data_IF_054088244706
#
_entry.id   IF_054088244706
#
_cell.length_a   1.000
_cell.length_b   1.000
_cell.length_c   1.000
_cell.angle_alpha   90.00
_cell.angle_beta   90.00
_cell.angle_gamma   90.00
#
_symmetry.space_group_name_H-M   'P 1'
#
loop_
_entity.id
_entity.type
_entity.pdbx_description
1 polymer ?
#
# COMPACT_ATOMS: atom_id res chain seq x y z
N UNK A 1 -6.79 16.51 2.17
CA UNK A 1 -6.68 15.53 2.00
C UNK A 1 -7.33 14.79 0.95
N UNK A 2 -6.68 14.87 -0.60
CA UNK A 2 -7.34 14.52 -1.81
C UNK A 2 -7.61 13.05 -1.20
N UNK A 3 -8.39 12.41 -1.69
CA UNK A 3 -8.72 10.94 -1.83
C UNK A 3 -8.18 10.25 -2.79
N UNK A 4 -7.20 9.68 -2.76
CA UNK A 4 -6.37 9.15 -3.66
C UNK A 4 -7.66 8.25 -4.25
N UNK A 5 -7.94 7.88 -5.61
CA UNK A 5 -9.03 7.40 -6.35
C UNK A 5 -8.83 6.04 -5.90
N UNK A 6 -10.03 4.88 -5.84
CA UNK A 6 -9.68 3.87 -5.44
C UNK A 6 -9.16 2.60 -6.77
N UNK A 7 -8.07 2.61 -6.61
CA UNK A 7 -6.85 1.77 -6.95
C UNK A 7 -7.97 0.12 -7.82
N UNK A 8 -7.80 -0.19 -9.35
CA UNK A 8 -8.41 -0.76 -10.10
C UNK A 8 -7.72 -1.94 -9.88
N UNK A 9 -7.19 -3.13 -9.33
CA UNK A 9 -6.37 -3.63 -9.10
C UNK A 9 -6.65 -5.20 -9.90
N UNK A 10 -5.79 -5.73 -10.58
CA UNK A 10 -5.36 -7.07 -11.49
C UNK A 10 -5.72 -8.09 -9.92
N UNK A 11 -6.39 -9.43 -10.62
CA UNK A 11 -6.50 -10.54 -9.75
C UNK A 11 -5.32 -11.10 -10.67
N UNK A 12 -5.03 -12.66 -9.86
CA UNK A 12 -3.44 -13.05 -10.37
C UNK A 12 -4.17 -13.64 -11.39
N UNK A 13 -4.91 -14.32 -11.86
CA UNK A 13 -5.88 -14.57 -12.61
C UNK A 13 -5.52 -13.57 -14.18
N UNK A 14 -6.00 -12.52 -13.60
CA UNK A 14 -5.72 -11.38 -14.93
C UNK A 14 -4.19 -11.15 -15.30
N UNK A 15 -3.46 -11.42 -14.06
CA UNK A 15 -1.68 -11.03 -14.55
C UNK A 15 -1.61 -12.32 -15.75
N UNK A 16 -2.33 -13.72 -15.05
CA UNK A 16 -1.44 -14.99 -15.68
C UNK A 16 -2.03 -14.78 -17.72
N UNK A 17 -3.37 -14.19 -17.76
CA UNK A 17 -3.90 -14.42 -18.90
C UNK A 17 -3.47 -13.05 -19.84
N UNK A 18 -2.92 -11.74 -19.19
CA UNK A 18 -1.68 -11.27 -19.85
C UNK A 18 -0.67 -11.06 -19.93
N UNK A 19 -0.15 -12.19 -19.74
CA UNK A 19 1.28 -12.68 -19.42
C UNK A 19 2.55 -11.70 -19.03
N UNK A 20 1.68 -11.38 -17.83
CA UNK A 20 2.67 -10.00 -16.97
C UNK A 20 3.15 -10.68 -15.83
N UNK A 21 4.15 -10.63 -15.53
CA UNK A 21 5.22 -11.27 -14.75
C UNK A 21 4.92 -10.28 -13.35
N UNK A 22 4.97 -11.43 -11.98
CA UNK A 22 4.06 -10.73 -10.94
C UNK A 22 5.46 -10.16 -10.37
N UNK A 23 5.37 -8.27 -10.15
CA UNK A 23 6.06 -7.86 -9.31
C UNK A 23 6.39 -7.66 -8.28
N UNK A 24 8.07 -7.13 -7.90
CA UNK A 24 8.23 -6.88 -6.35
C UNK A 24 7.10 -6.26 -5.63
N UNK A 25 6.74 -6.62 -3.98
CA UNK A 25 6.25 -6.41 -2.87
C UNK A 25 5.94 -4.73 -3.45
N UNK A 26 7.06 -3.94 -3.86
CA UNK A 26 7.28 -2.25 -3.62
C UNK A 26 6.65 -1.95 -4.88
N UNK A 27 5.72 -2.94 -5.76
CA UNK A 27 5.29 -2.30 -6.74
C UNK A 27 3.42 -2.57 -6.70
N UNK A 28 2.51 -2.13 -6.20
CA UNK A 28 1.33 -2.14 -6.43
C UNK A 28 0.39 -2.68 -7.32
N UNK A 29 -0.17 -4.05 -7.75
CA UNK A 29 -0.44 -3.92 -8.71
C UNK A 29 -1.35 -3.19 -9.74
N UNK A 30 -2.20 -2.30 -9.08
CA UNK A 30 -3.20 -1.35 -9.65
C UNK A 30 -1.86 0.00 -10.28
N UNK A 31 -0.61 0.21 -9.94
CA UNK A 31 0.52 1.06 -10.47
C UNK A 31 1.18 0.17 -11.59
N UNK A 32 0.94 -1.09 -12.00
CA UNK A 32 1.63 -1.89 -12.88
C UNK A 32 1.74 -0.95 -14.53
N UNK A 33 2.37 -0.64 -14.97
CA UNK A 33 2.92 -0.20 -16.21
C UNK A 33 2.46 -1.34 -17.16
N UNK A 34 0.90 -1.65 -17.34
CA UNK A 34 0.48 -2.15 -18.41
C UNK A 34 -0.96 -1.67 -18.97
N UNK A 35 -1.23 -1.29 -20.33
CA UNK A 35 -2.07 -0.79 -20.91
C UNK A 35 -3.68 -0.84 -20.18
N UNK A 36 -4.26 -2.22 -20.07
CA UNK A 36 -4.97 -2.60 -19.87
C UNK A 36 -5.83 -2.17 -18.65
N UNK A 37 -4.26 -1.86 -17.57
CA UNK A 37 -4.46 -1.44 -16.25
C UNK A 37 -4.43 -0.32 -16.00
N UNK A 38 -3.59 0.33 -16.74
CA UNK A 38 -3.78 1.77 -16.70
C UNK A 38 -5.19 2.46 -17.42
N UNK A 39 -5.33 2.23 -18.42
CA UNK A 39 -7.56 2.34 -18.43
C UNK A 39 -7.87 2.15 -17.50
N UNK A 40 -8.12 0.80 -16.77
CA UNK A 40 -9.10 0.64 -15.90
C UNK A 40 -9.09 1.12 -14.68
N UNK A 41 -7.93 1.95 -14.44
CA UNK A 41 -8.18 3.10 -13.65
C UNK A 41 -9.18 3.90 -13.48
N UNK A 42 -9.28 4.48 -14.63
CA UNK A 42 -10.49 5.25 -15.17
C UNK A 42 -12.29 4.76 -14.79
N UNK A 43 -12.16 3.61 -14.22
CA UNK A 43 -13.13 2.99 -14.36
C UNK A 43 -14.24 3.26 -13.13
N UNK A 44 -13.86 3.42 -11.69
CA UNK A 44 -14.70 4.06 -10.99
C UNK A 44 -15.03 5.36 -11.37
N UNK A 45 -14.49 6.35 -11.98
CA UNK A 45 -14.42 7.44 -12.23
C UNK A 45 -15.75 7.58 -13.33
N UNK A 46 -15.77 6.71 -14.37
CA UNK A 46 -16.80 6.79 -15.73
C UNK A 46 -17.77 5.71 -15.11
N UNK A 47 -17.41 5.34 -14.19
CA UNK A 47 -18.77 4.47 -13.67
C UNK A 47 -19.59 5.54 -12.90
N UNK A 48 -18.77 6.67 -12.24
CA UNK A 48 -19.89 8.06 -11.43
C UNK A 48 -20.22 8.60 -12.11
N UNK A 49 -19.79 8.93 -13.30
CA UNK A 49 -20.45 9.49 -14.56
C UNK A 49 -21.43 9.49 -15.17
N UNK A 50 -21.79 7.90 -15.47
CA UNK A 50 -22.56 7.24 -16.02
C UNK A 50 -21.85 6.54 -17.24
N UNK A 51 -20.91 6.97 -17.30
CA UNK A 51 -20.05 6.25 -18.62
C UNK A 51 -19.35 5.36 -18.87
N UNK A 52 -19.56 4.68 -17.97
CA UNK A 52 -19.24 3.31 -17.59
C UNK A 52 -19.86 2.20 -18.60
N UNK A 53 -19.56 1.07 -19.65
CA UNK A 53 -19.97 0.44 -20.36
C UNK A 53 -20.55 -1.06 -19.39
N UNK A 54 -21.33 -1.56 -19.47
CA UNK A 54 -21.74 -2.86 -18.50
C UNK A 54 -21.28 -3.98 -19.43
N UNK A 55 -21.02 -4.68 -19.02
CA UNK A 55 -21.34 -6.35 -19.09
C UNK A 55 -22.95 -6.92 -19.41
N UNK A 56 -23.51 -6.53 -20.10
CA UNK A 56 -25.11 -7.28 -19.82
C UNK A 56 -25.56 -8.41 -19.51
N UNK A 57 -24.77 -9.67 -20.00
CA UNK A 57 -25.13 -10.68 -20.25
C UNK A 57 -24.73 -11.53 -18.60
N UNK A 58 -23.66 -10.83 -18.06
CA UNK A 58 -23.30 -11.27 -16.38
C UNK A 58 -24.27 -10.32 -15.47
N UNK A 59 -25.12 -11.43 -15.08
CA UNK A 59 -26.58 -10.37 -14.30
C UNK A 59 -26.60 -10.57 -12.61
N UNK A 60 -25.69 -11.74 -12.27
CA UNK A 60 -25.40 -11.85 -11.34
C UNK A 60 -24.79 -10.87 -10.34
N UNK A 61 -23.57 -9.88 -11.09
CA UNK A 61 -23.01 -8.48 -10.62
C UNK A 61 -23.12 -7.57 -11.52
N UNK A 62 -22.65 -6.50 -11.52
CA UNK A 62 -22.14 -5.49 -12.06
C UNK A 62 -20.43 -5.78 -12.57
N UNK A 63 -20.34 -5.66 -14.29
CA UNK A 63 -19.34 -6.15 -14.61
C UNK A 63 -19.31 -4.91 -15.32
N UNK A 64 -17.77 -4.12 -15.91
CA UNK A 64 -17.53 -3.14 -16.49
C UNK A 64 -16.49 -3.56 -17.82
N UNK A 65 -17.06 -2.67 -19.00
CA UNK A 65 -15.78 -3.36 -20.31
C UNK A 65 -14.76 -2.31 -19.80
N UNK A 66 -13.46 -2.71 -19.96
CA UNK A 66 -12.48 -2.22 -20.53
C UNK A 66 -11.84 -2.82 -22.11
N UNK A 67 -11.84 -1.75 -22.80
CA UNK A 67 -11.18 -2.17 -23.98
C UNK A 67 -9.88 -1.01 -24.84
N UNK A 68 -9.07 -1.60 -24.79
CA UNK A 68 -7.66 -1.11 -25.24
C UNK A 68 -6.73 -1.76 -26.42
N UNK A 69 -7.07 -1.19 -27.55
CA UNK A 69 -6.44 -2.00 -28.90
C UNK A 69 -7.12 -3.19 -28.90
N UNK A 70 -6.64 -4.17 -29.17
CA UNK A 70 -7.05 -5.95 -29.18
C UNK A 70 -7.14 -6.01 -27.46
N UNK A 71 -7.12 -5.79 -26.78
CA UNK A 71 -6.97 -6.32 -25.52
C UNK A 71 -8.49 -5.75 -24.90
N UNK A 72 -8.59 -6.55 -24.08
CA UNK A 72 -10.54 -6.19 -23.79
C UNK A 72 -10.30 -6.96 -21.90
N UNK A 73 -10.56 -6.56 -20.94
CA UNK A 73 -11.10 -6.92 -19.76
C UNK A 73 -12.63 -6.73 -19.21
N UNK A 74 -12.83 -7.44 -17.95
CA UNK A 74 -13.76 -7.26 -17.01
C UNK A 74 -13.42 -6.34 -15.89
N UNK A 75 -13.86 -5.64 -15.41
CA UNK A 75 -13.76 -5.01 -14.03
C UNK A 75 -14.45 -4.79 -13.32
N UNK A 76 -14.98 -4.80 -12.03
CA UNK A 76 -15.95 -4.78 -11.08
C UNK A 76 -15.53 -4.25 -9.58
N UNK A 77 -16.69 -3.73 -9.24
CA UNK A 77 -16.47 -3.40 -7.82
C UNK A 77 -16.98 -4.16 -6.79
N UNK A 78 -16.45 -4.46 -5.76
CA UNK A 78 -16.73 -5.69 -4.88
C UNK A 78 -18.02 -4.80 -4.28
N UNK A 79 -19.07 -5.40 -3.87
CA UNK A 79 -20.20 -5.24 -2.75
C UNK A 79 -19.25 -5.11 -0.93
N UNK A 80 -19.47 -4.23 -0.35
CA UNK A 80 -19.07 -3.62 0.94
C UNK A 80 -19.15 -5.16 2.10
N UNK A 81 -19.77 -6.32 1.71
CA UNK A 81 -19.61 -7.40 2.51
C UNK A 81 -18.89 -8.14 2.23
N UNK A 82 -18.35 -7.82 0.70
CA UNK A 82 -17.05 -8.81 0.14
C UNK A 82 -15.62 -8.20 0.32
N UNK A 83 -15.37 -6.81 0.69
CA UNK A 83 -14.02 -6.53 0.87
C UNK A 83 -13.79 -6.77 1.98
N UNK A 84 -12.36 -7.36 2.51
CA UNK A 84 -11.78 -7.34 3.58
C UNK A 84 -11.64 -5.93 4.38
N UNK A 85 -12.33 -6.47 5.84
CA UNK A 85 -12.81 -4.91 7.25
C UNK A 85 -11.52 -4.70 7.35
N UNK A 86 -10.46 -5.35 6.85
CA UNK A 86 -9.16 -4.79 7.64
C UNK A 86 -8.76 -3.86 6.61
N UNK A 87 -9.14 -3.46 5.36
CA UNK A 87 -8.70 -1.96 4.44
C UNK A 87 -9.70 -0.99 5.17
N UNK A 88 -9.17 0.13 4.88
CA UNK A 88 -9.85 1.50 4.89
C UNK A 88 -10.43 1.85 3.50
N UNK A 89 -11.69 2.41 3.64
CA UNK A 89 -12.81 2.33 2.16
C UNK A 89 -12.22 2.70 1.17
N UNK A 90 -11.65 2.59 -0.29
CA UNK A 90 -11.38 2.78 -1.69
C UNK A 90 -10.21 1.80 -1.40
N UNK A 91 -9.80 0.97 -0.99
CA UNK A 91 -8.53 -0.05 -0.82
C UNK A 91 -9.04 -1.05 -1.13
N UNK A 92 -8.63 -1.73 -2.29
CA UNK A 92 -8.85 -3.15 -2.94
C UNK A 92 -10.56 -3.42 -3.28
N UNK A 93 -11.38 -2.37 -3.38
CA UNK A 93 -12.23 -2.41 -3.58
C UNK A 93 -13.10 -2.84 -5.06
N UNK A 94 -11.80 -2.04 -6.33
CA UNK A 94 -12.04 -2.38 -7.38
C UNK A 94 -11.02 -3.62 -8.23
N UNK A 95 -11.47 -4.42 -9.12
CA UNK A 95 -10.77 -5.15 -9.58
C UNK A 95 -10.99 -5.54 -10.86
N UNK A 96 -10.06 -5.90 -11.84
CA UNK A 96 -10.16 -6.26 -13.54
C UNK A 96 -10.21 -8.25 -12.97
N UNK A 97 -11.43 -8.88 -13.01
CA UNK A 97 -11.45 -10.41 -12.73
C UNK A 97 -10.70 -11.54 -14.02
N UNK A 98 -10.67 -10.77 -14.81
CA UNK A 98 -10.51 -11.20 -16.43
C UNK A 98 -9.90 -10.17 -17.28
N UNK A 99 -8.72 -10.53 -18.03
CA UNK A 99 -9.29 -9.59 -18.99
C UNK A 99 -7.91 -10.53 -20.27
N UNK A 100 -7.83 -10.07 -21.69
CA UNK A 100 -7.27 -11.54 -22.80
C UNK A 100 -7.60 -10.44 -24.04
N UNK A 101 -6.99 -11.34 -24.97
CA UNK A 101 -7.39 -10.18 -26.48
C UNK A 101 -9.13 -10.57 -26.84
N UNK A 102 -9.02 -9.99 -28.11
CA UNK A 102 -9.86 -10.02 -29.08
C UNK A 102 -9.62 -11.05 -30.58
N UNK A 103 -10.40 -11.96 -30.18
CA UNK A 103 -10.12 -12.80 -31.41
C UNK A 103 -10.64 -12.22 -32.90
N UNK A 104 -9.55 -12.13 -33.58
CA UNK A 104 -10.08 -11.35 -35.19
C UNK A 104 -11.09 -12.08 -35.93
N UNK A 105 -11.40 -13.17 -36.20
CA UNK A 105 -11.96 -13.60 -37.02
C UNK A 105 -13.97 -14.15 -36.81
N UNK A 106 -14.34 -13.96 -35.81
CA UNK A 106 -15.66 -13.82 -35.56
C UNK A 106 -15.85 -13.01 -34.43
N UNK A 107 -17.38 -12.77 -34.31
CA UNK A 107 -18.39 -11.97 -33.96
C UNK A 107 -18.45 -13.39 -32.42
N UNK A 108 -18.62 -14.24 -32.86
CA UNK A 108 -18.91 -15.69 -31.57
C UNK A 108 -17.72 -16.24 -30.97
N UNK A 109 -16.96 -15.28 -31.02
CA UNK A 109 -15.49 -15.51 -30.52
C UNK A 109 -15.11 -14.23 -30.01
N UNK A 110 -16.40 -13.61 -29.55
CA UNK A 110 -15.87 -12.33 -28.20
C UNK A 110 -15.37 -12.14 -27.40
N UNK A 111 -14.21 -11.53 -26.24
CA UNK A 111 -14.05 -12.08 -25.29
C UNK A 111 -15.14 -11.94 -24.28
N UNK A 112 -16.06 -10.86 -24.61
CA UNK A 112 -16.98 -10.94 -23.90
C UNK A 112 -18.11 -12.39 -23.62
N UNK A 113 -17.97 -12.58 -24.75
CA UNK A 113 -18.94 -14.18 -24.96
C UNK A 113 -18.00 -15.45 -24.60
N UNK A 114 -16.95 -15.13 -24.44
CA UNK A 114 -15.94 -16.26 -23.52
C UNK A 114 -16.54 -16.56 -22.17
N UNK A 115 -16.33 -14.93 -21.94
CA UNK A 115 -16.06 -15.15 -20.33
C UNK A 115 -17.81 -14.90 -19.73
N UNK A 116 -18.94 -15.07 -20.57
CA UNK A 116 -20.19 -15.03 -20.14
C UNK A 116 -20.67 -16.83 -20.51
N UNK A 117 -19.82 -17.28 -21.23
CA UNK A 117 -20.10 -19.04 -21.64
C UNK A 117 -19.45 -19.54 -20.21
N UNK A 118 -17.91 -19.08 -20.07
CA UNK A 118 -17.22 -19.53 -19.04
C UNK A 118 -17.90 -19.55 -17.30
N UNK A 119 -18.69 -18.31 -17.56
CA UNK A 119 -19.21 -17.91 -16.18
C UNK A 119 -20.93 -18.26 -15.81
N UNK A 120 -21.48 -19.05 -17.16
CA UNK A 120 -22.97 -19.86 -17.08
C UNK A 120 -23.16 -21.13 -17.32
N UNK A 121 -24.05 -21.60 -16.56
CA UNK A 121 -24.11 -23.09 -16.18
C UNK A 121 -25.67 -23.05 -16.73
N UNK A 122 -26.16 -23.78 -18.06
CA UNK A 122 -27.20 -24.04 -17.94
C UNK A 122 -28.17 -22.57 -17.94
N UNK A 123 -28.90 -22.47 -16.45
CA UNK A 123 -29.86 -21.24 -16.67
C UNK A 123 -29.09 -20.08 -15.50
N UNK A 124 -28.03 -20.50 -15.13
CA UNK A 124 -27.36 -19.83 -13.63
C UNK A 124 -25.94 -19.12 -14.07
N UNK A 125 -25.79 -17.85 -13.95
CA UNK A 125 -24.67 -17.01 -14.28
C UNK A 125 -23.97 -17.14 -13.16
N UNK A 126 -22.76 -17.27 -12.57
CA UNK A 126 -21.93 -17.20 -12.13
C UNK A 126 -20.41 -16.78 -12.17
N UNK A 127 -20.29 -15.64 -11.79
CA UNK A 127 -19.23 -15.21 -11.58
C UNK A 127 -17.80 -14.91 -10.80
N UNK A 128 -18.09 -16.23 -9.22
CA UNK A 128 -17.02 -16.34 -8.60
C UNK A 128 -15.83 -16.44 -8.81
N UNK A 129 -15.87 -17.22 -9.82
CA UNK A 129 -14.38 -17.15 -10.48
C UNK A 129 -13.40 -16.51 -11.21
N UNK A 130 -14.08 -15.10 -11.28
CA UNK A 130 -13.58 -14.07 -11.86
C UNK A 130 -13.08 -12.74 -10.55
N UNK A 131 -13.62 -13.45 -9.42
CA UNK A 131 -13.15 -12.17 -8.32
C UNK A 131 -11.61 -12.92 -7.24
N UNK A 132 -11.33 -11.58 -6.54
CA UNK A 132 -10.25 -12.09 -6.00
C UNK A 132 -10.17 -13.24 -5.37
N UNK A 133 -9.32 -14.11 -5.28
CA UNK A 133 -8.83 -14.97 -4.46
C UNK A 133 -8.10 -14.70 -3.22
N UNK A 134 -7.89 -16.06 -2.37
CA UNK A 134 -6.89 -15.97 -1.02
C UNK A 134 -5.31 -15.08 -1.32
N UNK A 135 -5.29 -15.37 -2.22
CA UNK A 135 -4.03 -15.07 -2.87
C UNK A 135 -3.91 -13.43 -3.29
N UNK A 136 -4.68 -13.22 -3.39
CA UNK A 136 -5.11 -11.97 -4.08
C UNK A 136 -5.12 -10.90 -2.69
N UNK A 137 -6.01 -11.22 -2.36
CA UNK A 137 -5.73 -10.59 -0.62
C UNK A 137 -4.79 -10.88 0.21
N UNK A 138 -3.90 -11.68 0.06
CA UNK A 138 -2.60 -12.13 0.96
C UNK A 138 -1.40 -11.05 -0.02
N UNK A 139 -1.75 -10.93 -1.31
CA UNK A 139 -0.73 -10.03 -1.79
C UNK A 139 -0.88 -8.40 -1.64
N UNK A 140 -2.29 -8.29 -1.69
CA UNK A 140 -2.80 -6.54 -1.17
C UNK A 140 -2.15 -6.70 0.39
N UNK A 141 -2.65 -7.13 1.33
CA UNK A 141 -1.89 -6.98 2.43
C UNK A 141 -0.67 -6.88 3.15
N UNK A 142 0.24 -7.88 2.08
CA UNK A 142 1.67 -7.84 1.71
C UNK A 142 2.08 -6.55 1.73
N UNK A 143 1.59 -5.84 -0.10
CA UNK A 143 1.73 -4.63 -0.55
C UNK A 143 1.93 -3.28 0.58
N UNK A 144 0.53 -3.48 0.91
CA UNK A 144 0.22 -2.58 2.08
C UNK A 144 1.45 -2.61 3.21
N UNK A 145 1.60 -3.50 3.76
CA UNK A 145 2.94 -4.02 4.81
C UNK A 145 4.67 -3.05 4.52
N UNK A 146 4.34 -3.35 3.36
CA UNK A 146 5.78 -2.21 2.36
C UNK A 146 5.46 -1.37 2.09
N UNK A 147 4.45 -0.47 1.85
CA UNK A 147 3.90 0.83 1.74
C UNK A 147 4.40 1.29 3.05
N UNK A 148 3.59 0.78 4.40
CA UNK A 148 3.35 0.99 5.15
C UNK A 148 5.21 1.07 6.13
N UNK A 149 6.05 0.81 5.71
CA UNK A 149 7.32 0.62 6.55
C UNK A 149 8.19 1.65 5.57
N UNK A 150 7.98 1.70 4.14
CA UNK A 150 8.84 2.80 3.09
C UNK A 150 8.48 4.10 4.07
N UNK A 151 7.33 4.19 4.32
CA UNK A 151 6.24 5.57 4.46
C UNK A 151 6.85 6.17 6.36
N UNK A 152 6.54 4.95 7.06
CA UNK A 152 7.52 4.65 8.39
C UNK A 152 8.96 4.98 8.35
N UNK A 153 9.75 4.41 7.27
CA UNK A 153 10.92 4.53 7.45
C UNK A 153 11.47 6.06 6.94
N UNK A 154 10.58 6.94 6.00
CA UNK A 154 10.67 8.30 5.30
C UNK A 154 10.66 9.29 6.47
N UNK A 155 8.97 8.70 7.02
CA UNK A 155 9.00 9.91 8.65
C UNK A 155 10.20 9.89 9.98
N UNK A 156 9.94 8.10 10.06
CA UNK A 156 11.61 8.50 10.56
C UNK A 156 12.57 9.19 10.63
N UNK A 157 13.30 8.98 9.30
CA UNK A 157 14.39 9.66 8.67
C UNK A 157 14.03 11.21 8.64
N UNK A 158 13.04 11.75 8.16
CA UNK A 158 13.09 13.24 8.19
C UNK A 158 12.80 13.68 9.82
N UNK A 159 12.31 13.09 10.59
CA UNK A 159 12.18 13.39 11.93
C UNK A 159 13.72 13.83 12.68
N UNK A 160 14.36 12.41 12.26
CA UNK A 160 15.64 12.87 12.82
C UNK A 160 16.50 13.90 12.27
N UNK A 161 16.19 13.53 10.73
CA UNK A 161 17.00 14.85 9.95
C UNK A 161 16.63 16.42 10.89
N UNK A 162 15.41 16.99 10.97
CA UNK A 162 15.45 17.72 11.40
C UNK A 162 15.56 18.16 12.97
N UNK A 163 15.40 16.88 13.77
CA UNK A 163 16.25 17.40 15.14
C UNK A 163 17.65 17.23 15.08
N UNK A 164 18.66 16.84 13.97
CA UNK A 164 19.93 17.09 13.90
C UNK A 164 19.89 18.50 13.33
N UNK A 165 18.92 18.79 12.41
CA UNK A 165 19.26 20.52 12.54
C UNK A 165 18.85 21.38 13.39
N UNK A 166 17.68 21.09 14.10
CA UNK A 166 17.31 22.35 15.28
C UNK A 166 17.95 21.76 16.57
N UNK A 167 18.13 20.76 16.77
CA UNK A 167 18.89 20.63 18.27
C UNK A 167 17.77 19.92 19.27
N UNK A 168 16.37 20.60 18.39
CA UNK A 168 15.11 20.43 19.10
C UNK A 168 14.56 18.63 19.40
N UNK A 169 13.40 18.89 20.19
CA UNK A 169 12.52 17.29 19.59
C UNK A 169 11.72 17.52 18.54
N UNK A 170 11.99 17.01 18.08
CA UNK A 170 10.97 17.10 16.54
C UNK A 170 9.64 15.80 16.95
N UNK A 171 8.33 16.36 16.44
CA UNK A 171 7.17 15.70 16.33
C UNK A 171 6.28 15.29 15.30
N UNK A 172 5.71 14.58 15.14
CA UNK A 172 4.73 14.15 14.00
C UNK A 172 3.84 12.97 14.10
N UNK A 173 2.36 13.37 14.00
CA UNK A 173 1.68 12.39 13.67
C UNK A 173 1.63 11.49 12.50
N UNK A 174 1.98 10.37 12.98
CA UNK A 174 1.74 8.88 11.74
C UNK A 174 0.64 7.95 12.12
N UNK A 175 -0.28 8.35 11.13
CA UNK A 175 -1.97 7.12 10.89
C UNK A 175 -2.29 6.77 12.23
N UNK A 176 -2.19 8.23 13.43
CA UNK A 176 -2.92 8.20 14.60
C UNK A 176 -1.98 7.83 16.10
N UNK A 177 -0.17 7.67 15.24
CA UNK A 177 0.47 7.02 16.72
C UNK A 177 1.17 8.76 16.56
N UNK A 178 2.16 9.15 17.87
CA UNK A 178 2.92 10.00 18.01
C UNK A 178 4.19 9.94 17.82
N UNK A 179 5.41 10.19 17.26
CA UNK A 179 6.18 9.72 16.88
C UNK A 179 7.00 11.19 17.29
N UNK A 180 8.10 10.48 18.06
CA UNK A 180 9.12 12.19 18.17
C UNK A 180 10.49 11.58 18.06
N UNK A 181 11.39 12.69 17.55
CA UNK A 181 12.80 12.06 17.47
C UNK A 181 13.85 13.53 18.19
N UNK A 182 14.71 13.36 18.94
CA UNK A 182 15.24 13.90 19.85
C UNK A 182 17.08 13.57 19.37
N UNK A 183 17.91 14.34 18.58
CA UNK A 183 19.16 14.25 18.95
C UNK A 183 20.12 15.13 19.40
N UNK A 184 20.52 14.66 20.53
CA UNK A 184 21.76 15.54 21.30
C UNK A 184 22.89 15.22 21.40
N UNK A 185 24.05 16.10 22.23
CA UNK A 185 25.20 16.05 22.13
C UNK A 185 25.96 16.06 21.10
N UNK A 186 26.65 17.11 20.12
CA UNK A 186 27.31 17.14 18.73
C UNK A 186 28.48 17.14 19.44
N UNK A 187 29.04 16.50 20.06
CA UNK A 187 31.03 16.40 20.39
C UNK A 187 31.20 15.49 19.44
N UNK A 188 32.48 15.71 18.69
CA UNK A 188 32.49 15.16 17.25
C UNK A 188 32.93 13.64 16.85
N UNK A 189 32.49 12.93 17.67
CA UNK A 189 32.42 11.87 17.69
C UNK A 189 30.68 10.93 17.84
N UNK A 190 30.25 11.39 17.96
CA UNK A 190 28.98 10.48 18.69
C UNK A 190 27.87 11.44 19.04
N UNK A 191 26.89 11.48 18.51
CA UNK A 191 25.19 12.21 18.74
C UNK A 191 24.43 10.93 19.18
N UNK A 192 23.65 11.65 20.39
CA UNK A 192 22.84 10.35 21.07
C UNK A 192 21.49 10.92 20.30
N UNK A 193 20.69 9.81 20.13
CA UNK A 193 19.49 9.78 19.37
C UNK A 193 18.45 9.17 20.30
N UNK A 194 17.22 9.88 20.80
CA UNK A 194 16.33 9.20 21.48
C UNK A 194 14.85 9.13 20.48
N UNK A 195 14.11 8.19 20.67
CA UNK A 195 12.81 7.49 19.90
C UNK A 195 11.62 7.74 20.54
N UNK A 196 10.74 8.43 20.63
CA UNK A 196 9.25 8.20 21.63
C UNK A 196 7.87 7.67 20.66
N UNK A 197 7.36 7.27 21.19
CA UNK A 197 6.49 7.01 20.57
C UNK A 197 4.98 6.73 21.57
N UNK A 198 4.37 7.61 20.91
CA UNK A 198 2.95 7.64 22.09
C UNK A 198 1.64 6.79 21.52
N UNK A 199 1.01 6.18 22.17
CA UNK A 199 -0.33 5.22 21.54
C UNK A 199 0.29 4.41 20.67
N UNK A 200 1.42 4.11 20.78
CA UNK A 200 1.98 2.42 19.95
C UNK A 200 1.14 0.95 21.24
N UNK A 201 0.72 0.32 21.11
CA UNK A 201 0.23 -0.71 22.18
C UNK A 201 0.88 -1.88 21.30
N UNK A 202 1.44 -2.03 20.11
CA UNK A 202 2.08 -3.30 19.09
C UNK A 202 3.03 -3.04 19.98
N UNK A 203 4.07 -4.19 20.36
CA UNK A 203 5.34 -4.19 20.02
C UNK A 203 6.26 -4.86 18.88
N UNK A 204 5.63 -5.01 18.00
CA UNK A 204 5.87 -5.39 16.74
C UNK A 204 5.85 -4.02 15.70
N UNK A 205 5.15 -3.13 16.15
CA UNK A 205 5.11 -1.56 15.68
C UNK A 205 6.30 -0.67 15.64
N UNK A 206 6.60 -1.08 17.52
CA UNK A 206 7.64 -0.18 17.75
C UNK A 206 8.98 -0.92 17.53
N UNK A 207 9.52 -2.17 17.32
CA UNK A 207 10.19 -2.59 16.74
C UNK A 207 10.69 -2.49 15.37
N UNK A 208 9.49 -2.11 14.55
CA UNK A 208 9.57 -1.43 13.19
C UNK A 208 9.94 -0.38 13.27
N UNK A 209 9.77 0.73 14.10
CA UNK A 209 9.76 2.19 14.30
C UNK A 209 11.67 2.11 14.41
N UNK A 210 12.09 1.65 15.60
CA UNK A 210 13.19 1.36 15.48
C UNK A 210 14.23 1.07 14.49
N UNK A 211 13.76 0.11 14.01
CA UNK A 211 14.12 -1.11 12.68
C UNK A 211 14.52 0.24 11.18
N UNK A 212 13.24 1.15 11.50
CA UNK A 212 13.63 2.18 10.44
C UNK A 212 14.40 3.01 10.36
N UNK A 213 15.34 3.60 11.71
CA UNK A 213 16.46 4.29 11.74
C UNK A 213 17.70 3.76 10.95
N UNK A 214 18.25 4.53 10.06
CA UNK A 214 19.41 4.35 9.24
C UNK A 214 20.93 3.65 9.96
N UNK A 215 21.54 2.40 9.76
CA UNK A 215 22.68 2.62 10.55
C UNK A 215 22.67 1.85 12.15
N UNK A 216 21.18 1.38 12.50
CA UNK A 216 21.66 1.39 14.09
C UNK A 216 21.18 -0.35 14.09
N UNK A 217 21.93 -1.04 14.80
CA UNK A 217 21.63 -2.37 14.90
C UNK A 217 20.05 -2.62 16.10
N UNK A 218 19.34 -3.62 15.96
CA UNK A 218 18.33 -4.03 16.89
C UNK A 218 19.32 -3.92 18.72
N UNK A 219 20.20 -4.36 18.67
CA UNK A 219 20.96 -4.88 19.76
C UNK A 219 21.29 -3.27 20.33
N UNK A 220 21.86 -2.26 19.49
CA UNK A 220 21.79 -0.73 20.39
C UNK A 220 21.26 0.27 20.97
N UNK A 221 20.08 -0.55 20.54
CA UNK A 221 18.63 0.34 21.17
C UNK A 221 18.62 0.00 22.66
N UNK A 222 18.47 0.74 23.90
CA UNK A 222 17.99 0.21 25.24
C UNK A 222 16.95 1.43 25.80
N UNK A 223 16.50 0.77 26.29
CA UNK A 223 15.09 1.42 26.97
C UNK A 223 15.64 2.29 27.81
N UNK A 224 14.85 3.56 27.54
CA UNK A 224 15.64 4.95 28.43
C UNK A 224 14.59 5.23 29.62
N UNK A 225 14.86 5.02 30.71
CA UNK A 225 14.01 4.84 32.02
C UNK A 225 14.49 6.13 32.68
N UNK A 226 14.81 7.33 32.14
CA UNK A 226 15.50 8.72 32.76
C UNK A 226 15.01 9.74 31.67
N UNK A 227 14.40 11.00 32.34
CA UNK A 227 14.66 12.08 31.65
C UNK A 227 15.77 12.89 30.68
N UNK A 228 16.38 12.18 29.89
CA UNK A 228 17.28 12.68 29.11
C UNK A 228 16.93 14.39 29.17
N UNK A 229 17.64 15.59 28.74
CA UNK A 229 17.66 16.16 28.96
C UNK A 229 16.26 17.26 27.79
N UNK A 230 15.49 17.85 29.16
CA UNK A 230 14.57 18.46 28.49
C UNK A 230 13.02 17.50 28.38
N UNK A 231 12.91 15.88 28.46
CA UNK A 231 12.30 15.50 28.21
C UNK A 231 11.57 14.62 29.39
N UNK A 232 10.11 15.53 29.80
CA UNK A 232 9.31 14.79 31.00
C UNK A 232 8.38 13.38 30.06
N UNK A 233 8.30 12.46 30.00
CA UNK A 233 7.51 11.24 29.31
C UNK A 233 6.36 11.54 30.14
N UNK A 234 5.42 11.86 29.05
CA UNK A 234 3.96 11.87 29.47
C UNK A 234 3.92 10.47 29.62
N UNK A 235 2.42 10.15 29.95
CA UNK A 235 1.61 9.10 30.54
C UNK A 235 1.26 8.16 29.41
N UNK A 236 2.02 6.98 29.17
CA UNK A 236 2.01 5.97 28.18
C UNK A 236 3.14 6.39 26.55
N UNK A 237 3.93 7.02 27.10
CA UNK A 237 4.88 7.58 26.14
C UNK A 237 6.15 5.67 26.29
N UNK A 238 6.80 5.79 25.60
CA UNK A 238 8.14 4.45 25.09
C UNK A 238 9.18 5.27 24.84
N UNK A 239 10.29 5.33 25.18
CA UNK A 239 11.41 6.07 25.04
C UNK A 239 12.30 4.66 25.02
N UNK A 240 13.01 5.15 23.62
CA UNK A 240 14.07 4.10 23.52
C UNK A 240 15.34 5.05 22.64
N UNK A 241 16.89 4.78 23.27
CA UNK A 241 17.97 5.22 23.00
C UNK A 241 18.99 4.98 22.47
N UNK A 242 20.14 5.33 21.01
CA UNK A 242 21.07 4.93 21.07
C UNK A 242 22.29 5.80 20.46
N UNK A 243 23.07 5.50 20.77
CA UNK A 243 24.74 6.20 19.92
C UNK A 243 24.17 6.29 18.44
N UNK A 244 24.35 7.13 18.04
CA UNK A 244 24.36 7.91 16.62
C UNK A 244 25.82 7.94 15.61
N UNK A 245 26.39 6.60 14.89
CA UNK A 245 28.04 6.96 14.59
C UNK A 245 27.39 8.34 13.81
N UNK A 246 28.71 9.00 13.89
CA UNK A 246 29.16 10.30 13.16
C UNK A 246 29.06 10.31 11.55
N UNK A 247 29.24 8.84 10.89
CA UNK A 247 28.68 8.57 9.38
C UNK A 247 27.67 8.12 9.25
N UNK A 248 26.94 8.48 9.94
CA UNK A 248 25.32 7.86 10.19
C UNK A 248 24.32 9.43 9.92
N UNK A 249 25.05 10.27 10.74
CA UNK A 249 24.61 11.12 10.62
C UNK A 249 24.26 12.12 9.75
N UNK A 250 25.29 12.44 8.93
CA UNK A 250 25.36 12.53 7.47
C UNK A 250 24.59 11.84 6.34
N UNK A 251 24.48 11.12 6.28
CA UNK A 251 23.96 9.84 5.61
C UNK A 251 22.24 10.15 5.93
N UNK A 252 22.27 10.00 6.66
CA UNK A 252 20.46 10.62 7.48
C UNK A 252 20.29 12.15 6.53
N UNK A 253 20.56 13.09 7.16
CA UNK A 253 20.66 14.27 6.15
C UNK A 253 20.60 14.24 4.87
N UNK A 254 21.33 13.25 4.12
CA UNK A 254 21.35 13.30 2.90
C UNK A 254 19.99 12.54 1.80
N UNK A 255 19.79 11.52 3.30
CA UNK A 255 18.16 10.55 2.61
C UNK A 255 17.00 11.23 2.70
N UNK A 256 17.05 12.64 3.46
CA UNK A 256 15.83 13.34 3.72
C UNK A 256 15.81 14.32 2.40
N UNK A 257 16.72 14.27 1.19
CA UNK A 257 16.32 15.02 -0.10
C UNK A 257 15.60 14.27 -0.46
#
# INVERSE_FOLDING_TARGET
MVRKPAGVRPTRRTLVNLDIPLPDLGIPLDEIDHAVVQTSQAVPEQRLAGGAERIVALKDRVWFKVKVGDQRAAVTELADGECSAHFPPGIGNWWIGAAGRRQADSSQHDFYDSITRECTSGKTVSTSGLLPTEWDWKRLTAEQAIAWRREMRRVVVHLIALSIASGELEIIDFQGHRIKALVSGRDAHEAYLAIIAEGIPNPEIFALLLDCVPGVSAEDWQPEPSPLAEMEPSSGEIIWSTLLPAGITNAIVQLDI
#
